data_IF_947471221398
#
_entry.id   IF_947471221398
#
_cell.length_a   1.000
_cell.length_b   1.000
_cell.length_c   1.000
_cell.angle_alpha   90.00
_cell.angle_beta   90.00
_cell.angle_gamma   90.00
#
_symmetry.space_group_name_H-M   'P 1'
#
loop_
_entity.id
_entity.type
_entity.pdbx_description
1 polymer ?
#
# COMPACT_ATOMS: atom_id res chain seq x y z
N UNK A 1 26.45 -4.62 -14.96
CA UNK A 1 24.89 -4.37 -15.07
C UNK A 1 24.83 -5.72 -14.75
N UNK A 2 24.19 -6.27 -14.12
CA UNK A 2 24.16 -7.90 -13.66
C UNK A 2 22.51 -8.23 -13.82
N UNK A 3 22.20 -9.08 -15.19
CA UNK A 3 20.72 -9.98 -15.64
C UNK A 3 20.47 -10.62 -14.15
N UNK A 4 19.54 -9.59 -13.17
CA UNK A 4 19.17 -10.59 -12.40
C UNK A 4 18.37 -11.46 -12.94
N UNK A 5 18.21 -12.54 -13.62
CA UNK A 5 17.17 -13.50 -13.40
C UNK A 5 16.75 -13.86 -12.11
N UNK A 6 15.01 -13.64 -12.50
CA UNK A 6 14.11 -13.47 -11.75
C UNK A 6 14.37 -15.12 -11.23
N UNK A 7 14.76 -15.55 -10.25
CA UNK A 7 14.64 -16.77 -9.18
C UNK A 7 13.77 -16.40 -8.50
N UNK A 8 12.97 -17.58 -9.15
CA UNK A 8 11.51 -17.67 -8.32
C UNK A 8 12.08 -17.95 -6.62
N UNK A 9 11.16 -17.86 -5.83
CA UNK A 9 11.34 -17.88 -4.49
C UNK A 9 11.56 -19.35 -4.30
N UNK A 10 12.36 -19.93 -3.24
CA UNK A 10 12.18 -21.55 -3.61
C UNK A 10 10.95 -21.75 -2.04
N UNK A 11 10.41 -22.85 -2.68
CA UNK A 11 9.78 -23.45 -1.15
C UNK A 11 9.95 -23.31 0.16
N UNK A 12 11.62 -22.84 0.24
CA UNK A 12 12.03 -23.02 1.67
C UNK A 12 11.90 -21.13 2.10
N UNK A 13 11.12 -20.39 1.86
CA UNK A 13 10.75 -18.99 2.36
C UNK A 13 9.35 -18.93 2.00
N UNK A 14 8.38 -19.77 1.83
CA UNK A 14 7.00 -19.59 1.94
C UNK A 14 6.76 -19.82 3.78
N UNK A 15 7.42 -20.27 4.40
CA UNK A 15 7.67 -20.90 5.69
C UNK A 15 7.84 -19.34 6.18
N UNK A 16 9.08 -18.16 5.70
CA UNK A 16 8.83 -17.05 6.58
C UNK A 16 7.70 -16.02 6.72
N UNK A 17 6.79 -16.14 5.70
CA UNK A 17 5.19 -15.25 5.34
C UNK A 17 4.37 -15.78 6.15
N UNK A 18 3.30 -14.99 6.75
CA UNK A 18 2.78 -15.08 7.57
C UNK A 18 1.56 -15.69 6.60
N UNK A 19 1.07 -16.99 7.10
CA UNK A 19 0.23 -17.49 6.36
C UNK A 19 -1.07 -16.93 5.55
N UNK A 20 -1.41 -16.19 6.45
CA UNK A 20 -2.78 -15.03 6.17
C UNK A 20 -1.91 -14.36 4.90
N UNK A 21 -1.18 -14.16 4.86
CA UNK A 21 -0.39 -13.29 3.52
C UNK A 21 -0.15 -13.67 2.71
N UNK A 22 0.11 -14.89 3.06
CA UNK A 22 0.44 -15.67 1.97
C UNK A 22 -1.24 -15.87 1.19
N UNK A 23 -1.59 -16.41 1.60
CA UNK A 23 -3.26 -16.64 1.20
C UNK A 23 -3.88 -15.14 0.62
N UNK A 24 -3.50 -13.99 0.89
CA UNK A 24 -4.33 -13.00 0.31
C UNK A 24 -3.30 -12.56 -0.95
N UNK A 25 -1.42 -13.28 -1.11
CA UNK A 25 -1.33 -12.44 -2.46
C UNK A 25 -1.90 -13.48 -3.25
N UNK A 26 -2.09 -15.06 -2.85
CA UNK A 26 -3.01 -15.32 -3.98
C UNK A 26 -3.95 -15.17 -4.62
N UNK A 27 -5.04 -14.32 -3.34
CA UNK A 27 -6.04 -13.63 -4.19
C UNK A 27 -6.02 -12.77 -5.04
N UNK A 28 -5.18 -11.61 -4.24
CA UNK A 28 -4.24 -10.52 -5.29
C UNK A 28 -3.57 -10.78 -6.76
N UNK A 29 -3.24 -11.84 -6.72
CA UNK A 29 -2.91 -12.48 -8.25
C UNK A 29 -3.50 -12.75 -8.98
N UNK A 30 -4.81 -13.68 -8.61
CA UNK A 30 -5.94 -14.28 -8.92
C UNK A 30 -6.41 -13.22 -9.53
N UNK A 31 -6.72 -12.15 -9.12
CA UNK A 31 -7.42 -10.87 -9.48
C UNK A 31 -6.87 -10.07 -10.24
N UNK A 32 -5.31 -10.12 -10.08
CA UNK A 32 -4.88 -9.18 -11.57
C UNK A 32 -4.35 -10.43 -12.59
N UNK A 33 -4.78 -11.29 -12.39
CA UNK A 33 -4.36 -12.35 -14.03
C UNK A 33 -6.11 -12.51 -14.36
N UNK A 34 -6.78 -12.19 -13.81
CA UNK A 34 -8.34 -11.80 -14.14
C UNK A 34 -8.37 -10.33 -15.17
N UNK A 35 -7.92 -9.83 -14.34
CA UNK A 35 -7.72 -7.95 -14.96
C UNK A 35 -6.80 -7.85 -15.81
N UNK A 36 -5.56 -8.58 -16.01
CA UNK A 36 -4.70 -8.48 -17.09
C UNK A 36 -5.54 -9.73 -18.68
N UNK A 37 -6.27 -10.60 -18.62
CA UNK A 37 -6.87 -11.54 -19.57
C UNK A 37 -7.87 -10.75 -19.99
N UNK A 38 -8.93 -10.30 -19.47
CA UNK A 38 -10.13 -9.73 -19.40
C UNK A 38 -9.68 -7.92 -20.43
N UNK A 39 -9.00 -7.45 -19.88
CA UNK A 39 -8.45 -5.96 -19.95
C UNK A 39 -7.93 -5.09 -20.22
N UNK A 40 -6.51 -6.09 -20.48
CA UNK A 40 -5.14 -5.21 -20.68
C UNK A 40 -5.23 -3.79 -21.38
N UNK A 41 -6.22 -3.24 -22.16
CA UNK A 41 -6.14 -2.09 -22.28
C UNK A 41 -6.78 -0.76 -21.54
N UNK A 42 -7.19 -1.51 -20.24
CA UNK A 42 -7.94 -1.01 -19.15
C UNK A 42 -7.01 -0.89 -17.99
N UNK A 43 -5.56 -1.59 -18.00
CA UNK A 43 -4.72 -1.55 -17.06
C UNK A 43 -3.87 -0.36 -17.40
N UNK A 44 -3.43 0.58 -16.45
CA UNK A 44 -3.02 1.74 -16.53
C UNK A 44 -1.06 0.91 -15.52
N UNK A 45 -0.23 1.14 -15.80
CA UNK A 45 1.05 1.20 -14.80
C UNK A 45 1.37 2.35 -14.63
N UNK A 46 1.49 2.94 -13.51
CA UNK A 46 2.22 3.99 -12.66
C UNK A 46 3.67 3.98 -12.46
N UNK A 47 4.45 5.04 -11.71
CA UNK A 47 5.50 4.93 -11.60
C UNK A 47 6.14 3.73 -10.80
N UNK A 48 7.19 3.26 -10.95
CA UNK A 48 8.13 2.27 -10.05
C UNK A 48 8.74 3.47 -9.04
N UNK A 49 8.88 2.91 -7.97
CA UNK A 49 9.30 3.51 -6.65
C UNK A 49 11.06 2.00 -6.14
N UNK A 50 11.67 3.22 -6.04
CA UNK A 50 12.94 2.52 -5.25
C UNK A 50 12.62 3.24 -4.06
N UNK A 51 12.72 2.26 -2.86
CA UNK A 51 12.98 2.92 -1.67
C UNK A 51 13.55 2.14 -0.14
N UNK A 52 13.90 2.30 0.47
CA UNK A 52 14.73 1.85 1.79
C UNK A 52 13.72 2.15 2.83
N UNK A 53 13.69 0.73 3.28
CA UNK A 53 12.76 0.30 4.79
C UNK A 53 13.60 1.33 6.06
N UNK A 54 13.25 1.14 7.35
CA UNK A 54 13.93 1.71 8.38
C UNK A 54 14.65 0.97 8.83
N UNK A 55 15.19 -0.61 8.56
CA UNK A 55 16.17 -1.52 8.72
C UNK A 55 17.10 -1.48 8.08
N UNK A 56 16.80 -0.49 6.18
CA UNK A 56 17.93 -0.25 5.55
C UNK A 56 17.80 -1.41 3.97
N UNK A 57 16.99 -2.07 4.61
CA UNK A 57 16.40 -2.98 3.06
C UNK A 57 15.62 -2.16 2.21
N UNK A 58 16.35 -2.71 0.71
CA UNK A 58 15.84 -1.77 -0.62
C UNK A 58 14.74 -2.52 -0.83
N UNK A 59 13.46 -1.70 -1.63
CA UNK A 59 12.44 -2.23 -1.90
C UNK A 59 12.21 -1.80 -3.50
N UNK A 60 11.75 -2.48 -4.38
CA UNK A 60 11.13 -1.84 -5.78
C UNK A 60 9.84 -1.76 -5.44
N UNK A 61 8.89 -0.92 -5.12
CA UNK A 61 7.54 -0.63 -5.32
C UNK A 61 6.49 -0.16 -7.03
N UNK A 62 6.15 -1.65 -6.97
CA UNK A 62 5.43 -1.14 -8.48
C UNK A 62 3.86 -0.79 -8.30
N UNK A 63 3.35 0.06 -9.11
CA UNK A 63 1.93 0.48 -9.17
C UNK A 63 1.37 0.28 -10.44
N UNK A 64 0.24 -0.06 -10.03
CA UNK A 64 -0.33 -0.82 -11.30
C UNK A 64 -2.25 -0.37 -11.19
N UNK A 65 -3.15 0.08 -12.19
CA UNK A 65 -4.18 0.14 -11.55
C UNK A 65 -5.35 0.33 -12.99
N UNK A 66 -6.71 0.23 -12.77
CA UNK A 66 -7.39 0.07 -13.74
C UNK A 66 -8.53 0.80 -13.30
N UNK A 67 -9.73 0.85 -14.08
CA UNK A 67 -10.85 1.52 -13.87
C UNK A 67 -12.18 0.40 -13.37
N UNK A 68 -12.95 0.54 -13.10
CA UNK A 68 -14.01 -0.71 -12.82
C UNK A 68 -15.50 -0.10 -11.90
N UNK A 69 -15.87 -0.65 -11.71
CA UNK A 69 -17.46 -0.24 -10.35
C UNK A 69 -17.39 -1.18 -9.49
N UNK A 70 -17.38 -0.24 -8.22
CA UNK A 70 -17.68 -0.83 -6.94
C UNK A 70 -18.85 -1.86 -6.64
N UNK A 71 -19.04 -3.09 -6.02
CA UNK A 71 -20.58 -3.91 -6.35
C UNK A 71 -21.56 -2.91 -6.18
N UNK A 72 -21.70 -1.45 -5.66
CA UNK A 72 -23.32 -0.30 -5.68
C UNK A 72 -23.11 -0.12 -7.02
N UNK A 73 -22.42 -0.79 -7.70
CA UNK A 73 -22.19 -0.13 -8.95
C UNK A 73 -21.25 1.55 -9.65
N UNK A 74 -20.86 2.06 -8.05
CA UNK A 74 -20.15 3.49 -8.76
C UNK A 74 -19.03 3.25 -9.35
N UNK A 75 -18.73 4.19 -10.24
CA UNK A 75 -17.56 4.07 -11.09
C UNK A 75 -16.24 3.94 -9.75
N UNK A 76 -15.07 3.30 -10.16
CA UNK A 76 -14.07 3.18 -9.21
C UNK A 76 -12.69 3.26 -10.04
N UNK A 77 -11.98 3.50 -9.33
CA UNK A 77 -10.32 3.15 -9.83
C UNK A 77 -9.64 2.21 -8.86
N UNK A 78 -9.02 1.54 -8.77
CA UNK A 78 -8.37 0.49 -8.31
C UNK A 78 -7.10 0.53 -8.65
N UNK A 79 -6.23 0.73 -7.12
CA UNK A 79 -5.10 1.04 -7.02
C UNK A 79 -3.77 -0.13 -6.36
N UNK A 80 -3.08 -0.82 -6.96
CA UNK A 80 -2.27 -1.82 -6.40
C UNK A 80 -0.82 -1.62 -6.32
N UNK A 81 -0.51 -1.69 -5.07
CA UNK A 81 1.29 -1.12 -4.79
C UNK A 81 1.58 -2.36 -4.50
N UNK A 82 2.92 -3.13 -4.77
CA UNK A 82 3.49 -4.18 -4.76
C UNK A 82 4.90 -4.26 -4.39
N UNK A 83 5.12 -4.21 -3.12
CA UNK A 83 6.70 -4.57 -2.78
C UNK A 83 7.49 -5.34 -3.22
N UNK A 84 8.74 -5.37 -3.68
CA UNK A 84 9.55 -6.56 -4.15
C UNK A 84 10.90 -5.99 -3.39
N UNK A 85 11.53 -7.10 -2.87
CA UNK A 85 12.89 -7.22 -2.57
C UNK A 85 14.14 -7.39 -2.94
N UNK A 86 15.25 -7.41 -3.12
CA UNK A 86 16.31 -7.40 -3.66
C UNK A 86 16.86 -8.54 -4.32
N UNK A 87 15.75 -9.62 -3.84
CA UNK A 87 15.73 -11.29 -3.84
C UNK A 87 14.44 -11.20 -5.56
N UNK A 88 13.71 -10.17 -5.39
CA UNK A 88 12.51 -10.59 -6.61
C UNK A 88 11.83 -11.07 -5.43
N UNK A 89 11.37 -10.90 -3.96
CA UNK A 89 9.88 -11.80 -3.21
C UNK A 89 9.04 -10.26 -3.12
N UNK A 90 7.97 -11.20 -3.41
CA UNK A 90 6.33 -9.75 -2.60
C UNK A 90 6.68 -10.39 -0.97
N UNK A 91 6.92 -8.66 -0.22
CA UNK A 91 7.17 -8.73 0.80
C UNK A 91 6.20 -8.13 1.12
N UNK A 92 5.11 -7.20 0.37
CA UNK A 92 4.06 -6.26 1.35
C UNK A 92 3.41 -5.85 0.30
N UNK A 93 1.80 -5.76 0.43
CA UNK A 93 1.18 -4.80 -0.62
C UNK A 93 0.24 -3.90 0.02
N UNK A 94 -0.26 -3.03 -0.92
CA UNK A 94 -1.09 -2.24 -0.71
C UNK A 94 -2.17 -2.15 -1.74
N UNK A 95 -3.56 -2.32 -1.34
CA UNK A 95 -4.65 -2.39 -2.21
C UNK A 95 -5.83 -1.39 -1.94
N UNK A 96 -5.57 -0.15 -2.91
CA UNK A 96 -7.07 0.90 -2.65
C UNK A 96 -7.80 1.13 -3.63
N UNK A 97 -8.95 1.23 -3.12
CA UNK A 97 -9.81 1.85 -4.43
C UNK A 97 -10.61 3.26 -4.29
N UNK A 98 -10.29 4.46 -5.06
CA UNK A 98 -10.70 5.20 -5.71
C UNK A 98 -12.57 5.26 -5.49
N UNK A 99 -13.16 5.29 -4.68
CA UNK A 99 -14.61 5.38 -5.26
C UNK A 99 -15.42 6.97 -5.92
N UNK A 100 -15.66 6.97 -7.08
CA UNK A 100 -15.76 8.58 -7.82
C UNK A 100 -17.61 8.81 -7.22
N UNK A 101 -17.49 9.87 -6.22
CA UNK A 101 -19.02 10.38 -5.84
C UNK A 101 -19.39 11.71 -6.34
N UNK A 102 -20.55 12.14 -6.61
CA UNK A 102 -20.73 14.02 -6.39
C UNK A 102 -22.30 13.96 -5.40
N UNK A 103 -21.09 15.25 -4.86
CA UNK A 103 -22.61 15.94 -3.57
C UNK A 103 -22.47 16.95 -4.13
N UNK A 104 -23.80 17.42 -4.06
CA UNK A 104 -23.76 19.02 -4.12
C UNK A 104 -23.40 19.72 -5.01
N UNK A 105 -23.14 19.01 -6.28
CA UNK A 105 -22.24 19.58 -7.12
C UNK A 105 -20.69 19.58 -7.14
N UNK A 106 -20.32 19.42 -5.68
CA UNK A 106 -18.87 18.55 -5.83
C UNK A 106 -18.55 17.47 -6.11
N UNK A 107 -17.59 17.07 -6.93
CA UNK A 107 -17.38 16.05 -7.55
C UNK A 107 -15.62 15.53 -6.71
N UNK A 108 -16.32 14.53 -5.75
CA UNK A 108 -14.88 13.99 -5.39
C UNK A 108 -15.07 12.04 -4.90
N UNK A 109 -13.78 11.99 -4.64
CA UNK A 109 -13.40 10.40 -4.57
C UNK A 109 -13.20 9.82 -3.23
N UNK A 110 -13.71 9.01 -2.75
CA UNK A 110 -13.24 8.44 -1.30
C UNK A 110 -12.42 7.28 -1.70
N UNK A 111 -11.23 7.21 -1.33
CA UNK A 111 -10.04 6.26 -0.60
C UNK A 111 -10.00 5.78 0.59
N UNK A 112 -10.42 4.29 0.30
CA UNK A 112 -10.41 3.27 1.09
C UNK A 112 -9.22 1.97 0.74
N UNK A 113 -8.62 1.73 1.60
CA UNK A 113 -7.72 0.30 0.98
C UNK A 113 -7.22 0.18 2.31
N UNK A 114 -6.18 -1.24 2.18
CA UNK A 114 -5.33 -1.52 3.28
C UNK A 114 -4.63 -2.33 2.55
N UNK A 115 -3.22 -1.68 3.62
CA UNK A 115 -1.57 -2.01 3.76
C UNK A 115 -1.59 -3.12 3.93
N UNK A 116 -0.94 -4.44 3.27
CA UNK A 116 -0.75 -5.89 4.22
C UNK A 116 0.96 -6.00 4.13
N UNK A 117 1.70 -6.66 5.03
CA UNK A 117 2.92 -7.26 4.86
C UNK A 117 3.46 -8.31 5.42
N UNK A 118 3.90 -9.34 4.65
CA UNK A 118 4.29 -10.70 4.82
C UNK A 118 5.51 -10.72 5.58
N UNK A 119 6.34 -10.26 6.09
CA UNK A 119 7.11 -9.81 7.52
C UNK A 119 7.40 -9.20 8.32
N UNK A 120 6.66 -9.36 9.75
CA UNK A 120 6.22 -8.62 10.63
C UNK A 120 8.05 -7.84 11.18
N UNK A 121 7.76 -6.83 11.70
CA UNK A 121 9.52 -5.88 12.48
C UNK A 121 9.94 -5.27 11.05
N UNK A 122 10.09 -5.32 9.75
CA UNK A 122 10.57 -5.09 8.82
C UNK A 122 10.39 -3.69 8.23
N UNK A 123 9.87 -2.99 8.79
CA UNK A 123 9.22 -1.33 8.71
C UNK A 123 8.92 -1.57 6.83
N UNK A 124 8.70 -2.34 6.59
CA UNK A 124 7.74 -2.24 5.25
C UNK A 124 6.59 -1.57 4.59
N UNK A 125 5.55 -1.07 5.63
CA UNK A 125 4.29 -0.27 6.10
C UNK A 125 4.96 1.35 5.52
N UNK A 126 5.67 1.39 5.94
CA UNK A 126 6.09 2.81 5.99
C UNK A 126 6.64 3.29 4.59
N UNK A 127 7.21 2.70 3.84
CA UNK A 127 7.74 3.12 2.16
C UNK A 127 6.31 2.90 1.22
N UNK A 128 5.38 1.70 1.44
CA UNK A 128 4.18 1.68 0.84
C UNK A 128 3.19 2.87 0.88
N UNK A 129 3.26 3.12 2.53
CA UNK A 129 2.66 4.35 2.59
C UNK A 129 2.87 5.68 1.60
N UNK A 130 4.14 5.74 1.86
CA UNK A 130 4.92 6.88 1.27
C UNK A 130 4.57 6.72 -0.13
N UNK A 131 4.80 5.88 -0.75
CA UNK A 131 4.35 5.52 -2.16
C UNK A 131 2.76 5.94 -2.29
N UNK A 132 2.22 5.61 -1.64
CA UNK A 132 0.42 5.52 -2.05
C UNK A 132 0.20 7.40 -1.80
N UNK A 133 0.44 7.79 -0.91
CA UNK A 133 0.51 9.39 -0.37
C UNK A 133 0.64 9.61 -1.95
N UNK A 134 1.85 9.79 -2.75
CA UNK A 134 2.21 10.00 -4.13
C UNK A 134 1.00 9.84 -5.26
N UNK A 135 0.29 8.79 -4.99
CA UNK A 135 0.06 8.23 -6.25
C UNK A 135 -1.26 8.66 -5.79
N UNK A 136 -1.92 9.47 -4.44
CA UNK A 136 -3.13 9.72 -4.37
C UNK A 136 -2.76 11.37 -4.58
N UNK A 137 -1.74 11.97 -4.57
CA UNK A 137 -1.56 13.33 -5.22
C UNK A 137 -1.48 13.10 -6.68
N UNK A 138 -1.10 12.19 -7.05
CA UNK A 138 -0.84 12.48 -8.66
C UNK A 138 -2.25 12.12 -9.19
N UNK A 139 -3.13 11.06 -8.53
CA UNK A 139 -4.33 11.21 -9.21
C UNK A 139 -5.40 12.46 -8.88
N UNK A 140 -5.01 12.89 -7.74
CA UNK A 140 -5.50 14.10 -7.25
C UNK A 140 -5.48 15.36 -8.22
N UNK A 141 -4.08 15.43 -8.75
CA UNK A 141 -3.51 16.57 -10.14
C UNK A 141 -4.10 15.87 -11.78
N UNK A 142 -4.23 14.81 -12.15
CA UNK A 142 -4.72 14.47 -12.86
C UNK A 142 -6.72 14.76 -13.13
N UNK A 143 -7.01 14.91 -12.24
CA UNK A 143 -8.44 15.69 -12.24
C UNK A 143 -8.88 14.42 -12.88
N UNK A 144 -9.27 13.23 -12.63
CA UNK A 144 -9.67 11.84 -13.19
C UNK A 144 -10.77 12.21 -13.11
N UNK A 145 -12.43 12.57 -14.04
CA UNK A 145 -13.08 12.34 -13.98
C UNK A 145 -13.84 13.80 -12.99
N UNK A 146 -13.10 14.97 -13.05
CA UNK A 146 -13.13 16.41 -13.14
C UNK A 146 -13.44 16.29 -11.42
N UNK A 147 -12.72 15.34 -10.71
CA UNK A 147 -13.14 15.68 -9.51
C UNK A 147 -12.20 17.05 -8.26
N UNK A 148 -12.46 17.18 -7.82
CA UNK A 148 -11.66 18.24 -6.90
C UNK A 148 -11.21 18.19 -5.88
N UNK A 149 -11.58 16.73 -4.94
CA UNK A 149 -10.75 15.99 -4.06
C UNK A 149 -11.15 14.81 -3.81
N UNK A 150 -10.00 14.33 -3.30
CA UNK A 150 -9.52 12.32 -2.88
C UNK A 150 -9.67 12.83 -0.97
N UNK A 151 -10.87 12.32 -0.77
CA UNK A 151 -10.42 12.34 0.76
C UNK A 151 -10.23 10.43 1.05
N UNK A 152 -9.20 10.76 1.93
CA UNK A 152 -8.60 9.10 2.27
C UNK A 152 -8.84 9.01 3.40
N UNK A 153 -9.79 7.64 3.93
CA UNK A 153 -10.31 7.79 5.32
C UNK A 153 -8.95 6.41 5.81
N UNK A 154 -8.78 6.75 7.10
CA UNK A 154 -7.80 6.05 7.76
C UNK A 154 -8.54 5.42 8.83
N UNK A 155 -8.77 4.04 8.19
CA UNK A 155 -8.41 3.12 9.74
C UNK A 155 -7.86 1.92 10.07
N UNK A 156 -7.55 1.91 11.32
CA UNK A 156 -6.68 1.37 12.06
C UNK A 156 -6.99 0.14 12.83
N UNK A 157 -7.59 -0.91 11.66
CA UNK A 157 -7.90 -2.26 11.99
C UNK A 157 -7.66 -3.18 13.32
N UNK A 158 -5.63 -2.91 13.74
CA UNK A 158 -5.58 -3.45 14.27
C UNK A 158 -5.57 -2.58 15.95
N UNK A 159 -5.51 -1.39 15.81
CA UNK A 159 -6.42 -0.51 17.38
C UNK A 159 -7.68 -1.33 17.76
N UNK A 160 -8.50 -1.53 16.67
CA UNK A 160 -10.02 -2.48 17.12
C UNK A 160 -9.97 -3.51 17.66
N UNK A 161 -8.50 -4.40 16.83
CA UNK A 161 -8.64 -5.89 17.71
C UNK A 161 -7.65 -5.52 18.74
N UNK A 162 -7.32 -4.72 18.78
CA UNK A 162 -6.46 -4.35 20.14
C UNK A 162 -7.37 -4.08 21.53
N UNK A 163 -8.48 -3.43 21.36
CA UNK A 163 -9.50 -2.87 22.15
C UNK A 163 -10.00 -4.17 22.26
N UNK A 164 -10.71 -4.80 21.68
CA UNK A 164 -11.24 -6.56 21.70
C UNK A 164 -10.40 -7.27 22.74
N UNK A 165 -9.31 -7.49 22.41
CA UNK A 165 -8.17 -8.36 23.30
C UNK A 165 -7.96 -8.00 24.58
N UNK A 166 -7.87 -6.21 24.72
CA UNK A 166 -8.00 -5.64 26.39
C UNK A 166 -9.54 -5.98 27.12
N UNK A 167 -10.34 -6.26 26.43
CA UNK A 167 -11.31 -6.27 27.14
C UNK A 167 -11.66 -8.02 27.41
N UNK A 168 -11.08 -8.61 26.32
CA UNK A 168 -10.97 -10.23 26.60
C UNK A 168 -10.13 -10.45 27.81
N UNK A 169 -8.63 -9.97 28.15
CA UNK A 169 -8.03 -9.62 29.02
C UNK A 169 -8.37 -9.68 30.60
N UNK A 170 -9.29 -8.23 30.63
CA UNK A 170 -9.54 -7.61 31.73
C UNK A 170 -11.18 -8.62 32.33
N UNK A 171 -11.50 -9.15 31.46
CA UNK A 171 -12.92 -10.38 31.57
C UNK A 171 -12.12 -11.86 32.38
N UNK A 172 -10.93 -12.41 32.21
CA UNK A 172 -11.10 -13.52 32.30
C UNK A 172 -9.21 -13.69 33.05
N UNK A 173 -8.40 -12.56 32.82
CA UNK A 173 -6.99 -12.59 33.58
C UNK A 173 -6.20 -13.91 32.75
N UNK A 174 -6.49 -14.10 31.70
CA UNK A 174 -5.66 -14.90 31.62
C UNK A 174 -3.92 -14.77 31.06
N UNK A 175 -3.24 -15.26 32.18
CA UNK A 175 -2.18 -15.12 31.73
C UNK A 175 -1.30 -15.71 30.04
N UNK A 176 -1.83 -16.39 29.76
CA UNK A 176 -1.91 -16.86 28.23
C UNK A 176 -1.86 -15.59 27.17
N UNK A 177 -2.59 -14.71 27.70
CA UNK A 177 -3.12 -13.59 26.63
C UNK A 177 -2.15 -12.21 26.66
N UNK A 178 -1.36 -12.59 27.89
CA UNK A 178 -0.72 -10.94 28.27
C UNK A 178 0.44 -11.21 27.00
N UNK A 179 1.47 -11.92 27.15
CA UNK A 179 2.24 -11.73 26.10
C UNK A 179 1.75 -11.22 24.40
N UNK A 180 0.58 -12.02 23.86
CA UNK A 180 -0.31 -11.54 22.82
C UNK A 180 -0.47 -9.88 22.74
N UNK A 181 -1.11 -9.46 23.89
CA UNK A 181 -1.56 -8.20 24.43
C UNK A 181 -0.68 -7.06 23.97
N UNK A 182 0.77 -7.68 24.96
CA UNK A 182 2.01 -6.60 24.64
C UNK A 182 2.41 -6.30 23.07
N UNK A 183 2.38 -7.51 22.42
CA UNK A 183 3.01 -7.73 21.27
C UNK A 183 1.67 -6.49 20.57
N UNK A 184 0.89 -6.45 20.58
CA UNK A 184 -0.07 -5.89 20.17
C UNK A 184 0.13 -4.17 20.13
N UNK A 185 0.01 -3.85 21.58
CA UNK A 185 0.49 -2.75 21.91
C UNK A 185 1.32 -1.96 21.39
N UNK A 186 2.76 -2.98 21.48
CA UNK A 186 4.10 -2.26 21.00
C UNK A 186 3.74 -2.13 19.35
N UNK A 187 3.21 -2.98 18.24
CA UNK A 187 2.57 -2.72 17.16
C UNK A 187 1.97 -1.87 16.88
N UNK A 188 1.04 -1.31 17.85
CA UNK A 188 -0.26 -0.13 17.64
C UNK A 188 0.54 1.36 17.96
N UNK A 189 1.56 1.00 18.90
CA UNK A 189 2.57 2.40 18.85
C UNK A 189 3.11 2.26 17.63
N UNK A 190 3.43 1.59 17.08
CA UNK A 190 4.32 1.72 15.75
C UNK A 190 3.44 2.50 14.50
N UNK A 191 2.30 1.61 14.88
CA UNK A 191 1.07 2.67 13.79
C UNK A 191 0.70 3.92 13.86
N UNK A 192 0.80 4.21 15.56
CA UNK A 192 0.14 5.92 15.76
C UNK A 192 1.32 6.15 15.23
N UNK A 193 2.55 5.68 15.58
CA UNK A 193 4.23 7.16 15.29
C UNK A 193 4.37 6.89 13.91
N UNK A 194 3.24 6.35 12.69
CA UNK A 194 3.28 6.71 11.33
C UNK A 194 1.93 7.78 11.23
N UNK A 195 0.87 7.53 11.89
CA UNK A 195 -0.02 8.07 11.23
C UNK A 195 -0.90 9.21 12.37
N UNK A 196 0.09 10.43 12.46
CA UNK A 196 0.19 11.24 13.29
C UNK A 196 -1.09 11.76 14.36
N UNK A 197 -1.29 12.80 14.98
CA UNK A 197 -0.79 13.97 14.53
C UNK A 197 1.12 14.46 15.20
N UNK A 198 1.45 13.44 15.91
CA UNK A 198 1.48 12.09 16.63
C UNK A 198 1.48 11.30 15.85
N UNK A 199 2.38 11.36 14.97
CA UNK A 199 3.59 10.47 14.11
C UNK A 199 3.92 10.84 12.76
N UNK A 200 4.62 10.25 12.12
CA UNK A 200 5.84 10.34 11.20
C UNK A 200 5.12 11.31 10.24
N UNK A 201 3.90 10.82 9.73
CA UNK A 201 2.89 11.39 8.26
C UNK A 201 2.26 12.57 8.78
N UNK A 202 2.42 13.00 10.00
CA UNK A 202 1.56 14.64 10.12
C UNK A 202 0.25 14.69 10.20
N UNK A 203 -0.71 13.48 10.59
CA UNK A 203 -2.14 14.22 10.14
C UNK A 203 -2.85 14.74 11.09
N UNK A 204 -3.83 16.05 10.96
CA UNK A 204 -3.82 16.82 12.03
C UNK A 204 -5.52 16.86 11.76
N UNK A 205 -6.14 15.99 13.01
CA UNK A 205 -7.30 15.32 13.22
C UNK A 205 -8.45 15.01 12.31
N UNK A 206 -9.25 13.86 12.62
CA UNK A 206 -9.88 13.19 12.11
C UNK A 206 -9.22 12.11 11.08
N UNK A 207 -9.64 11.23 10.94
CA UNK A 207 -8.23 10.08 9.89
C UNK A 207 -8.35 10.33 8.93
N UNK A 208 -8.60 11.32 8.38
CA UNK A 208 -8.65 11.78 7.15
C UNK A 208 -7.72 12.48 6.37
N UNK A 209 -7.35 12.56 5.56
CA UNK A 209 -6.53 13.24 4.46
C UNK A 209 -7.19 13.86 3.20
N UNK A 210 -6.76 14.81 3.07
CA UNK A 210 -7.77 15.33 1.51
C UNK A 210 -6.51 15.90 0.19
N UNK A 211 -6.83 15.12 -0.59
CA UNK A 211 -5.43 15.75 -1.60
C UNK A 211 -6.56 16.55 -2.47
N UNK A 212 -5.69 17.32 -2.86
CA UNK A 212 -6.85 18.64 -4.04
C UNK A 212 -5.72 18.55 -4.94
N UNK A 213 -6.45 18.65 -6.17
CA UNK A 213 -5.84 19.13 -7.02
C UNK A 213 -4.91 20.40 -7.46
N UNK A 214 -3.44 20.88 -7.66
CA UNK A 214 -2.45 21.69 -7.11
C UNK A 214 -2.71 22.77 -5.66
N UNK A 215 -3.04 21.72 -4.79
CA UNK A 215 -3.34 21.88 -3.75
C UNK A 215 -1.53 22.42 -2.86
N UNK A 216 -0.91 23.24 -3.56
CA UNK A 216 0.32 23.47 -2.97
C UNK A 216 1.42 23.35 -3.79
N UNK A 217 2.19 23.95 -4.70
CA UNK A 217 3.53 23.77 -5.12
C UNK A 217 4.83 23.32 -3.75
N UNK A 218 3.49 22.91 -2.39
CA UNK A 218 5.07 22.81 -0.96
C UNK A 218 5.01 21.20 -0.85
N UNK A 219 3.94 20.47 -0.86
CA UNK A 219 4.23 19.37 -0.60
C UNK A 219 4.42 17.77 -0.84
N UNK A 220 5.33 18.15 -2.55
CA UNK A 220 6.14 17.27 -2.89
C UNK A 220 7.25 17.25 -2.21
N UNK A 221 7.73 18.86 -1.92
CA UNK A 221 8.64 19.14 -0.69
C UNK A 221 8.28 18.63 0.49
N UNK A 222 7.56 18.51 1.24
CA UNK A 222 7.00 18.39 2.61
C UNK A 222 6.83 16.47 2.62
N UNK A 223 6.79 16.02 1.51
CA UNK A 223 6.65 14.69 1.72
C UNK A 223 8.54 14.02 1.17
N UNK A 224 9.29 15.15 0.57
CA UNK A 224 10.50 14.78 0.04
C UNK A 224 11.40 15.27 1.58
N UNK A 225 10.86 16.33 2.51
CA UNK A 225 10.93 16.43 3.91
C UNK A 225 11.31 15.51 5.18
N UNK A 226 9.90 14.74 5.19
CA UNK A 226 9.69 13.86 5.97
C UNK A 226 9.92 12.03 5.25
N UNK A 227 11.11 12.54 3.93
CA UNK A 227 11.67 10.93 3.70
C UNK A 227 13.50 11.81 3.61
N UNK A 228 13.67 12.98 4.04
CA UNK A 228 15.28 13.16 4.56
C UNK A 228 15.12 13.05 5.57
N UNK A 229 14.22 13.12 6.68
CA UNK A 229 14.45 12.80 8.48
C UNK A 229 15.08 11.42 9.00
N UNK A 230 14.87 10.17 8.31
CA UNK A 230 15.00 8.95 8.75
C UNK A 230 15.19 7.94 7.70
N UNK A 231 16.42 7.52 7.14
CA UNK A 231 16.90 6.29 6.62
C UNK A 231 15.86 6.03 5.69
N UNK A 232 15.06 6.77 5.08
CA UNK A 232 14.40 6.33 4.01
C UNK A 232 14.81 7.26 2.84
N UNK A 233 14.95 7.51 2.04
CA UNK A 233 15.25 8.21 0.52
C UNK A 233 13.92 7.44 -0.51
N UNK A 234 13.12 8.40 -0.60
CA UNK A 234 12.20 8.23 -1.98
C UNK A 234 12.66 8.31 -3.06
N UNK A 235 12.95 7.44 -4.11
CA UNK A 235 13.90 7.30 -5.48
C UNK A 235 12.54 7.27 -6.46
N UNK A 236 11.61 8.31 -6.86
CA UNK A 236 10.69 8.09 -7.84
C UNK A 236 11.46 7.47 -9.26
N UNK A 237 11.46 7.20 -10.07
CA UNK A 237 11.49 6.22 -11.60
C UNK A 237 10.64 6.29 -12.34
N UNK A 238 10.46 7.68 -12.62
CA UNK A 238 9.42 7.66 -14.05
C UNK A 238 10.15 6.40 -14.93
N UNK A 239 9.38 5.80 -15.85
CA UNK A 239 9.62 4.99 -16.60
C UNK A 239 9.46 4.85 -18.02
N UNK A 240 9.76 5.26 -18.96
CA UNK A 240 9.18 4.40 -20.19
C UNK A 240 9.33 3.42 -21.10
N UNK A 241 8.98 2.93 -21.99
CA UNK A 241 8.30 1.92 -22.42
C UNK A 241 9.19 0.38 -22.12
N UNK A 242 10.40 0.40 -22.00
CA UNK A 242 11.36 -0.68 -21.48
C UNK A 242 10.72 -1.55 -19.87
N UNK A 243 9.97 -0.04 -19.43
CA UNK A 243 9.40 -0.40 -18.08
C UNK A 243 8.13 -0.98 -18.04
N UNK A 244 7.15 -0.94 -19.24
CA UNK A 244 6.25 -1.80 -19.40
C UNK A 244 6.22 -2.85 -19.76
N UNK A 245 7.28 -3.52 -20.18
CA UNK A 245 7.74 -4.62 -20.50
C UNK A 245 8.39 -5.28 -18.79
N UNK A 246 8.77 -5.31 -17.93
CA UNK A 246 9.61 -5.14 -16.74
C UNK A 246 8.15 -5.13 -15.54
N UNK A 247 7.49 -4.14 -15.74
CA UNK A 247 6.17 -4.49 -14.91
C UNK A 247 5.53 -5.63 -15.41
N UNK A 248 5.10 -6.06 -17.01
CA UNK A 248 4.12 -6.70 -17.25
C UNK A 248 5.39 -8.21 -16.89
N UNK A 249 6.49 -8.67 -17.11
CA UNK A 249 7.25 -9.78 -16.49
C UNK A 249 7.19 -9.88 -14.89
N UNK A 250 7.27 -8.62 -14.14
CA UNK A 250 7.05 -8.96 -12.95
C UNK A 250 5.74 -9.48 -12.16
N UNK A 251 4.65 -8.49 -12.80
CA UNK A 251 3.44 -8.88 -12.52
C UNK A 251 3.16 -10.29 -13.19
N UNK A 252 3.82 -10.78 -13.90
CA UNK A 252 3.89 -12.46 -14.35
C UNK A 252 4.49 -13.22 -13.92
N UNK A 253 5.72 -12.84 -12.89
CA UNK A 253 6.26 -13.66 -11.85
C UNK A 253 5.54 -13.20 -10.43
N UNK A 254 5.01 -12.20 -10.36
CA UNK A 254 3.98 -12.34 -8.94
C UNK A 254 2.74 -12.96 -9.05
N UNK A 255 1.95 -13.23 -10.22
CA UNK A 255 0.88 -14.11 -10.61
C UNK A 255 1.60 -15.55 -10.52
N UNK A 256 2.98 -16.04 -11.22
CA UNK A 256 3.21 -17.58 -10.91
C UNK A 256 3.70 -18.08 -9.75
N UNK A 257 4.34 -16.71 -8.96
CA UNK A 257 4.52 -17.05 -7.55
C UNK A 257 3.86 -17.23 -6.51
N UNK A 258 2.24 -16.79 -7.08
CA UNK A 258 1.07 -16.68 -5.93
C UNK A 258 0.19 -17.81 -6.36
N UNK A 259 0.41 -18.28 -7.69
CA UNK A 259 -0.30 -19.54 -7.96
C UNK A 259 -0.01 -21.01 -7.50
N UNK A 260 1.65 -21.03 -8.02
CA UNK A 260 2.51 -21.90 -8.31
C UNK A 260 2.94 -22.73 -6.57
#
# INVERSE_FOLDING_TARGET
>A
MLLLETTLPTKERAEDLDPDYYNRLVMIGDELENIIELDEKHLEYGPVYEVTTSAGQKLEVITVCHDGKTATGLKCRKWYLVAIDDQGHVVADRHTTLTFREWEGEKFATAEGMIATGIRGKGLALPLEKVHLDVLQREANRKTNGIDRITWHISNHHNELLVEAKDEYKKDENPDLLPKLNQMIEEQKRWQAIYGPDGKLGFKTGWNKDFRPNGGDGRIHEIASLAENEKGQLQVTEAGERTIQRKKEILTALIKQMVE
#
